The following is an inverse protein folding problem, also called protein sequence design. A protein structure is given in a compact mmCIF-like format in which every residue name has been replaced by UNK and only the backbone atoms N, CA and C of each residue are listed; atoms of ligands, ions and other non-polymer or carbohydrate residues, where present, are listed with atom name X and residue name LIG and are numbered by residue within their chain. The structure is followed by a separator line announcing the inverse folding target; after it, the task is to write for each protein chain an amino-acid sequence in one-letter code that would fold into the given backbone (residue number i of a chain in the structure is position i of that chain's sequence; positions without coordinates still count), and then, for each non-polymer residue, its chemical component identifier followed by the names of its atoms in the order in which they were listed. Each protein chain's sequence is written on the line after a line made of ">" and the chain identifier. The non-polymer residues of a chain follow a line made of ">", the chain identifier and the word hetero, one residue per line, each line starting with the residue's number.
data_IF_813627494132
#
_entry.id   IF_813627494132
#
_cell.length_a   1.000
_cell.length_b   1.000
_cell.length_c   1.000
_cell.angle_alpha   90.00
_cell.angle_beta   90.00
_cell.angle_gamma   90.00
#
_symmetry.space_group_name_H-M   'P 1'
#
loop_
_entity.id
_entity.type
_entity.pdbx_description
1 polymer ?
#
# COMPACT_ATOMS: atom_id res chain seq x y z
N UNK A 1 -2.62 18.74 -12.90
CA UNK A 1 -2.76 17.47 -12.84
C UNK A 1 -2.66 16.49 -11.32
N UNK A 2 -3.37 15.45 -11.82
CA UNK A 2 -3.85 14.98 -10.09
C UNK A 2 -2.90 15.05 -9.25
N UNK A 3 -1.87 14.72 -9.69
CA UNK A 3 -0.45 14.71 -8.54
C UNK A 3 0.21 15.67 -7.79
N UNK A 4 -0.20 17.01 -8.49
CA UNK A 4 0.11 18.18 -7.89
C UNK A 4 -0.65 18.36 -6.99
N UNK A 5 -1.98 18.06 -7.00
CA UNK A 5 -3.32 18.40 -6.20
C UNK A 5 -3.01 17.03 -4.59
N UNK A 6 -2.43 16.15 -5.25
CA UNK A 6 -2.05 15.25 -4.07
C UNK A 6 -0.94 15.93 -3.52
N UNK A 7 0.07 16.64 -3.98
CA UNK A 7 1.23 17.35 -3.22
C UNK A 7 0.54 18.79 -2.35
N UNK A 8 -0.23 19.52 -2.87
CA UNK A 8 -1.09 20.44 -2.52
C UNK A 8 -2.09 20.27 -1.20
N UNK A 9 -2.67 18.53 -1.02
CA UNK A 9 -3.01 18.23 -0.24
C UNK A 9 -2.35 18.16 1.10
N UNK A 10 -1.40 17.75 1.03
CA UNK A 10 -0.41 17.51 1.94
C UNK A 10 0.43 18.72 2.25
N UNK A 11 0.15 19.74 2.21
CA UNK A 11 0.86 21.02 2.56
C UNK A 11 0.54 21.25 4.16
N UNK A 12 -0.27 21.27 4.48
CA UNK A 12 -0.93 21.70 5.69
C UNK A 12 -0.21 20.36 6.63
N UNK A 13 -0.48 19.06 6.16
CA UNK A 13 0.38 18.45 7.15
C UNK A 13 1.84 18.51 7.31
N UNK A 14 1.90 18.66 6.44
CA UNK A 14 4.03 18.94 6.02
C UNK A 14 4.53 20.28 6.68
N UNK A 15 3.61 21.15 6.91
CA UNK A 15 3.75 22.29 7.92
C UNK A 15 3.55 22.52 9.12
N UNK A 16 2.17 21.05 9.79
CA UNK A 16 2.50 20.95 10.80
C UNK A 16 3.47 20.03 11.33
N UNK A 17 3.68 19.21 10.16
CA UNK A 17 5.00 18.19 10.91
C UNK A 17 6.39 19.09 11.22
N UNK A 18 6.74 20.48 10.18
CA UNK A 18 7.94 20.86 10.37
C UNK A 18 7.86 21.84 11.71
N UNK A 19 6.38 22.49 11.95
CA UNK A 19 6.35 23.46 12.91
C UNK A 19 6.97 22.35 14.45
N UNK A 20 6.22 21.02 14.78
CA UNK A 20 6.68 19.64 15.43
C UNK A 20 7.98 19.73 15.43
N UNK A 21 8.74 19.57 14.12
CA UNK A 21 10.15 19.16 13.97
C UNK A 21 11.39 20.18 14.56
N UNK A 22 10.65 21.23 14.28
CA UNK A 22 11.54 22.84 15.10
C UNK A 22 10.97 23.20 16.24
N UNK A 23 10.23 22.66 17.03
CA UNK A 23 10.14 22.65 18.31
C UNK A 23 11.10 20.93 18.98
N UNK A 24 11.28 19.98 18.41
CA UNK A 24 10.94 18.61 18.49
C UNK A 24 10.50 17.84 19.30
N UNK A 25 9.36 18.34 19.17
CA UNK A 25 8.08 17.50 19.73
C UNK A 25 6.97 16.72 18.30
N UNK A 26 8.23 16.21 17.87
CA UNK A 26 7.78 15.27 16.65
C UNK A 26 7.55 13.68 17.27
N UNK A 27 6.26 13.05 17.30
CA UNK A 27 6.36 11.99 17.54
C UNK A 27 7.24 10.79 18.00
N UNK A 28 7.15 9.81 18.67
CA UNK A 28 7.98 8.87 18.84
C UNK A 28 8.26 8.05 18.27
N UNK A 29 9.11 6.99 17.77
CA UNK A 29 8.72 5.78 16.83
C UNK A 29 7.94 4.94 17.77
N UNK A 30 7.41 4.10 17.30
CA UNK A 30 6.85 3.18 17.89
C UNK A 30 7.87 2.06 18.02
N UNK A 31 7.42 1.51 19.43
CA UNK A 31 8.37 0.74 20.00
C UNK A 31 7.74 -0.93 20.42
N UNK A 32 6.26 -0.84 19.75
CA UNK A 32 6.25 -2.37 19.25
C UNK A 32 6.43 -2.93 18.34
N UNK A 33 6.33 -4.34 18.20
CA UNK A 33 6.69 -4.95 17.12
C UNK A 33 5.58 -4.87 15.88
N UNK A 34 6.67 -4.69 14.93
CA UNK A 34 5.96 -4.81 13.36
C UNK A 34 6.04 -5.96 12.97
N UNK A 35 4.78 -7.11 12.57
CA UNK A 35 5.13 -7.97 11.78
C UNK A 35 5.66 -7.57 10.25
N UNK A 36 6.50 -9.21 9.88
CA UNK A 36 7.55 -8.56 8.78
C UNK A 36 6.55 -8.44 7.19
N UNK A 37 6.21 -7.47 6.68
CA UNK A 37 5.57 -6.89 5.77
C UNK A 37 6.13 -7.98 4.19
N UNK A 38 7.52 -7.92 4.06
CA UNK A 38 8.16 -8.68 3.08
C UNK A 38 7.76 -10.36 3.11
N UNK A 39 8.03 -10.83 4.15
CA UNK A 39 8.05 -12.23 4.29
C UNK A 39 6.38 -12.22 4.31
N UNK A 40 5.81 -12.09 4.65
CA UNK A 40 4.12 -11.95 4.08
C UNK A 40 3.49 -11.83 2.59
N UNK A 41 4.41 -11.28 2.15
CA UNK A 41 3.95 -11.14 0.55
C UNK A 41 4.76 -11.86 -0.02
N UNK A 42 6.05 -11.90 0.39
CA UNK A 42 6.73 -13.48 -0.48
C UNK A 42 6.38 -14.80 -0.33
N UNK A 43 6.10 -15.05 0.77
CA UNK A 43 5.10 -16.60 1.62
C UNK A 43 3.88 -16.19 1.49
N UNK A 44 2.74 -16.22 0.14
CA UNK A 44 1.68 -16.83 0.55
C UNK A 44 1.40 -17.25 1.53
N UNK A 45 -0.11 -17.60 2.07
CA UNK A 45 -0.59 -18.51 2.69
C UNK A 45 -0.17 -19.92 1.95
N UNK A 46 -0.39 -20.67 2.82
CA UNK A 46 -0.94 -22.35 1.99
C UNK A 46 -2.06 -22.54 1.14
N UNK A 47 -2.05 -22.88 0.22
CA UNK A 47 -3.19 -22.52 -0.71
C UNK A 47 -3.08 -21.94 -1.58
N UNK A 48 -2.62 -20.53 -0.99
CA UNK A 48 -3.13 -19.31 -1.94
C UNK A 48 -1.73 -18.78 -3.17
N UNK A 49 -2.08 -18.37 -4.12
CA UNK A 49 -1.17 -18.72 -5.54
C UNK A 49 -0.19 -17.13 -4.87
N UNK A 50 -0.85 -16.05 -4.83
CA UNK A 50 -0.31 -14.55 -4.41
C UNK A 50 -0.52 -14.67 -2.93
N UNK A 51 0.04 -13.58 -2.10
CA UNK A 51 -0.40 -12.98 -1.24
C UNK A 51 -1.21 -12.11 -1.52
N UNK A 52 -2.59 -11.32 -0.70
CA UNK A 52 -3.01 -11.01 -1.00
C UNK A 52 -3.00 -9.55 -0.07
N UNK A 53 -3.09 -8.42 -0.10
CA UNK A 53 -2.76 -7.07 0.55
C UNK A 53 -4.18 -6.36 0.53
N UNK A 54 -5.37 -6.85 1.70
CA UNK A 54 -6.21 -6.09 1.48
C UNK A 54 -6.22 -4.86 1.94
N UNK A 55 -7.09 -3.98 1.13
CA UNK A 55 -7.27 -2.58 1.31
C UNK A 55 -8.54 -2.35 1.90
N UNK A 56 -8.34 -1.25 3.22
CA UNK A 56 -9.03 -0.82 3.93
C UNK A 56 -9.65 0.87 3.55
N UNK A 57 -10.43 1.13 2.50
CA UNK A 57 -10.74 2.17 1.35
C UNK A 57 -12.07 2.80 1.73
N UNK A 58 -12.66 3.88 2.24
CA UNK A 58 -13.65 4.35 2.61
C UNK A 58 -14.40 5.33 1.46
N UNK A 59 -13.49 5.42 0.73
CA UNK A 59 -13.75 6.32 -0.41
C UNK A 59 -12.78 6.50 -1.64
N UNK A 60 -13.18 6.80 -2.53
CA UNK A 60 -11.92 7.25 -3.55
C UNK A 60 -11.96 8.12 -4.79
N UNK A 61 -11.45 8.92 -5.19
CA UNK A 61 -11.76 9.89 -6.40
C UNK A 61 -12.54 9.25 -7.43
N UNK A 62 -12.37 8.22 -8.13
CA UNK A 62 -13.00 7.71 -8.95
C UNK A 62 -14.66 6.97 -8.53
N UNK A 63 -14.76 6.48 -7.42
CA UNK A 63 -15.81 6.10 -7.17
C UNK A 63 -16.85 6.43 -5.81
N UNK A 64 -16.33 8.16 -5.32
CA UNK A 64 -17.00 8.78 -4.32
C UNK A 64 -16.94 7.71 -2.98
N UNK A 65 -17.95 7.60 -2.02
CA UNK A 65 -17.70 7.38 -1.05
C UNK A 65 -18.23 5.51 -1.51
N UNK A 66 -17.27 4.48 -1.15
CA UNK A 66 -17.73 3.07 -1.24
C UNK A 66 -18.37 2.25 -0.04
N UNK A 67 -17.74 3.11 1.23
CA UNK A 67 -18.35 2.41 2.46
C UNK A 67 -18.47 3.13 3.42
N UNK A 68 -19.60 3.51 4.34
CA UNK A 68 -19.81 3.89 5.19
C UNK A 68 -20.14 3.21 6.60
N UNK A 69 -19.79 3.74 7.94
CA UNK A 69 -20.24 2.99 9.00
C UNK A 69 -19.30 1.76 9.06
N UNK A 70 -18.66 1.09 8.37
CA UNK A 70 -17.38 0.25 9.06
C UNK A 70 -16.71 0.43 9.61
N UNK A 71 -16.20 -0.12 10.51
CA UNK A 71 -15.33 0.39 11.78
C UNK A 71 -13.74 -0.15 10.99
N UNK A 72 -12.84 0.47 11.51
CA UNK A 72 -11.31 -0.12 10.89
C UNK A 72 -10.89 -1.71 11.23
N UNK A 73 -10.93 -1.58 13.07
CA UNK A 73 -10.83 -3.02 13.45
C UNK A 73 -12.00 -4.09 13.02
N UNK A 74 -13.04 -3.51 13.19
CA UNK A 74 -13.54 -5.00 12.43
C UNK A 74 -13.41 -4.96 11.48
N UNK A 75 -12.99 -4.31 10.25
CA UNK A 75 -12.56 -4.98 9.05
C UNK A 75 -11.30 -5.70 9.17
N UNK A 76 -10.27 -5.36 10.09
CA UNK A 76 -9.03 -5.61 10.01
C UNK A 76 -9.54 -7.46 10.52
N UNK A 77 -9.84 -7.65 11.31
CA UNK A 77 -10.48 -8.86 11.68
C UNK A 77 -10.57 -10.04 10.70
N UNK A 78 -11.66 -9.50 10.34
CA UNK A 78 -12.45 -9.98 9.11
C UNK A 78 -11.67 -10.06 7.75
N UNK A 79 -10.60 -9.01 7.62
CA UNK A 79 -9.72 -9.33 6.42
C UNK A 79 -8.77 -10.90 7.25
N UNK A 80 -8.09 -10.87 8.38
CA UNK A 80 -7.41 -11.55 9.40
C UNK A 80 -7.69 -12.95 8.72
N UNK A 81 -9.36 -12.80 9.47
CA UNK A 81 -9.98 -14.35 9.44
C UNK A 81 -10.08 -15.07 7.99
N UNK A 82 -10.80 -13.88 6.98
CA UNK A 82 -10.59 -14.29 5.94
C UNK A 82 -9.10 -14.98 5.52
N UNK A 83 -8.29 -14.60 5.97
CA UNK A 83 -6.96 -14.89 5.31
C UNK A 83 -6.07 -13.94 4.44
N UNK A 84 -6.18 -12.81 4.73
CA UNK A 84 -5.62 -11.97 4.12
C UNK A 84 -3.91 -11.83 4.67
N UNK A 85 -2.94 -11.54 3.69
CA UNK A 85 -1.29 -11.66 4.45
C UNK A 85 -1.29 -10.54 5.02
N UNK A 86 -1.50 -9.49 4.53
CA UNK A 86 -0.77 -7.48 5.05
C UNK A 86 -2.47 -7.08 4.60
N UNK A 87 -2.54 -6.06 5.28
CA UNK A 87 -3.36 -4.92 5.25
C UNK A 87 -2.95 -3.64 4.64
N UNK A 88 -3.09 -3.36 3.34
CA UNK A 88 -3.72 -1.72 3.35
C UNK A 88 -3.95 -0.92 4.16
N UNK A 89 -3.71 0.32 4.10
CA UNK A 89 -4.69 1.28 5.23
C UNK A 89 -4.52 2.64 4.60
N UNK A 90 -5.90 3.61 3.82
CA UNK A 90 -5.35 4.17 3.21
C UNK A 90 -5.58 4.87 4.48
N UNK A 91 -4.39 6.51 4.89
CA UNK A 91 -4.04 7.51 5.55
C UNK A 91 -4.57 8.99 4.91
N UNK A 92 -4.55 8.95 3.36
CA UNK A 92 -4.77 10.34 3.36
C UNK A 92 -6.68 10.66 3.04
N UNK A 93 -6.53 11.54 3.94
CA UNK A 93 -7.58 12.46 4.54
C UNK A 93 -8.90 12.71 3.77
N UNK A 94 -8.40 13.44 2.54
CA UNK A 94 -9.29 14.58 1.42
C UNK A 94 -9.57 13.40 0.52
N UNK A 95 -8.74 12.74 -0.29
CA UNK A 95 -9.14 11.98 -1.77
C UNK A 95 -10.06 10.94 -1.01
N UNK A 96 -9.49 9.97 0.06
CA UNK A 96 -9.65 9.00 0.29
C UNK A 96 -10.50 8.68 1.60
N UNK A 97 -10.84 9.69 2.58
CA UNK A 97 -11.77 9.64 3.88
C UNK A 97 -10.36 8.77 4.92
N UNK A 98 -9.18 8.68 4.57
CA UNK A 98 -8.45 8.08 5.30
C UNK A 98 -8.01 8.91 6.71
N UNK A 99 -7.00 8.37 7.16
CA UNK A 99 -6.92 8.52 8.66
C UNK A 99 -5.78 7.50 9.43
N UNK A 100 -4.38 8.58 9.83
CA UNK A 100 -3.44 7.82 9.68
C UNK A 100 -3.67 6.80 11.23
N UNK A 101 -4.77 7.93 12.53
CA UNK A 101 -4.73 6.46 13.41
C UNK A 101 -5.62 5.18 13.05
N UNK A 102 -5.73 4.89 11.83
CA UNK A 102 -6.83 3.59 11.44
C UNK A 102 -5.28 2.47 11.55
N UNK A 103 -4.20 3.22 11.17
CA UNK A 103 -3.10 1.95 11.22
C UNK A 103 -3.04 0.94 13.21
N UNK A 104 -3.43 2.33 13.53
CA UNK A 104 -3.42 1.96 15.22
C UNK A 104 -4.57 0.94 15.32
N UNK A 105 -5.89 1.36 14.92
CA UNK A 105 -6.67 0.35 15.50
C UNK A 105 -6.78 -0.92 14.41
N UNK A 106 -6.41 -0.99 13.35
CA UNK A 106 -6.33 -2.29 12.83
C UNK A 106 -5.17 -2.75 12.97
N UNK A 107 -4.02 -2.67 13.68
CA UNK A 107 -2.75 -2.96 14.19
C UNK A 107 -3.34 -4.61 15.28
N UNK A 108 -4.66 -4.56 15.93
CA UNK A 108 -5.00 -5.62 16.81
C UNK A 108 -5.11 -6.85 15.68
N UNK A 109 -5.13 -6.70 14.59
CA UNK A 109 -5.39 -7.75 13.71
C UNK A 109 -4.16 -8.95 13.39
N UNK A 110 -3.22 -8.10 14.20
CA UNK A 110 -1.89 -8.53 14.41
C UNK A 110 -1.23 -9.17 12.58
N UNK A 111 -1.61 -8.53 11.64
CA UNK A 111 -1.45 -8.53 10.23
C UNK A 111 -0.31 -7.98 10.15
N UNK A 112 1.00 -8.04 8.89
CA UNK A 112 1.24 -6.37 8.70
C UNK A 112 0.43 -5.24 8.18
N UNK A 113 1.19 -4.19 8.36
CA UNK A 113 0.21 -2.89 7.85
C UNK A 113 1.01 -1.71 6.73
N UNK A 114 0.44 -1.42 6.03
CA UNK A 114 1.31 -0.77 4.76
C UNK A 114 0.05 0.39 4.59
N UNK A 115 1.07 1.32 5.22
CA UNK A 115 0.39 3.33 5.17
C UNK A 115 0.36 3.42 3.70
N UNK A 116 -0.85 3.55 3.04
CA UNK A 116 -0.98 3.60 2.02
C UNK A 116 -1.53 5.36 2.07
N UNK A 117 -0.42 5.96 1.50
CA UNK A 117 -0.76 7.71 1.60
C UNK A 117 0.31 8.44 0.52
N UNK A 118 0.40 9.49 0.14
CA UNK A 118 1.56 10.31 -0.69
C UNK A 118 1.97 10.81 0.32
N UNK A 119 3.35 9.90 0.13
CA UNK A 119 4.46 10.36 0.98
C UNK A 119 5.69 10.22 0.09
N UNK A 120 6.32 12.02 0.14
CA UNK A 120 7.55 12.21 -0.86
C UNK A 120 8.15 12.74 0.58
N UNK A 121 8.55 12.73 1.64
CA UNK A 121 9.52 14.02 2.34
C UNK A 121 9.19 13.04 3.72
N UNK A 122 10.43 13.26 4.40
CA UNK A 122 11.33 12.32 5.32
C UNK A 122 10.66 12.84 6.96
N UNK A 123 10.43 14.09 6.95
CA UNK A 123 8.95 14.07 8.27
C UNK A 123 7.98 13.15 8.13
N UNK A 124 7.21 13.12 6.87
CA UNK A 124 5.83 12.33 6.69
C UNK A 124 6.47 10.67 7.12
N UNK A 125 7.93 10.32 6.44
CA UNK A 125 8.38 8.81 6.96
C UNK A 125 8.76 8.55 8.61
N UNK A 126 9.25 9.94 9.35
CA UNK A 126 9.32 9.89 10.41
C UNK A 126 7.55 9.77 11.16
N UNK A 127 6.99 10.42 10.70
CA UNK A 127 5.54 10.27 11.38
C UNK A 127 5.11 8.67 11.07
N UNK A 128 4.92 7.99 10.21
CA UNK A 128 5.11 7.11 9.65
C UNK A 128 5.61 5.86 10.31
N UNK A 129 7.19 6.21 11.52
CA UNK A 129 7.81 5.56 12.13
C UNK A 129 7.17 5.59 13.33
N UNK A 130 6.24 6.64 13.72
CA UNK A 130 5.50 6.30 14.87
C UNK A 130 4.11 5.92 15.12
N UNK A 131 3.32 4.78 14.00
CA UNK A 131 3.00 3.92 14.14
C UNK A 131 2.88 2.74 13.70
N UNK A 132 2.30 1.59 13.90
CA UNK A 132 2.41 0.04 14.24
C UNK A 132 2.67 0.19 12.51
N UNK A 133 2.79 0.64 11.50
CA UNK A 133 2.64 0.43 10.17
C UNK A 133 3.96 -0.66 9.90
N UNK A 134 3.68 -1.62 9.31
CA UNK A 134 5.22 -2.44 8.70
C UNK A 134 6.12 -2.02 7.63
N UNK A 135 5.18 -1.13 6.68
CA UNK A 135 5.75 -0.72 5.50
C UNK A 135 4.99 1.13 5.30
N UNK A 136 5.16 1.41 4.49
CA UNK A 136 5.06 2.90 3.26
C UNK A 136 5.12 2.38 2.08
N UNK A 137 4.08 3.27 1.34
CA UNK A 137 4.58 3.60 0.33
C UNK A 137 5.04 4.70 -0.66
N UNK A 138 6.05 4.52 -1.41
CA UNK A 138 6.71 5.50 -2.01
C UNK A 138 6.21 5.25 -3.38
N UNK A 139 5.71 6.57 -4.41
CA UNK A 139 5.19 6.88 -5.59
C UNK A 139 6.45 7.09 -6.10
N UNK A 140 6.97 6.60 -7.44
CA UNK A 140 8.05 7.68 -8.12
C UNK A 140 8.02 8.72 -8.54
N UNK A 141 6.61 8.51 -9.07
CA UNK A 141 6.06 9.95 -9.94
C UNK A 141 6.24 11.35 -8.89
N UNK A 142 6.17 11.09 -7.39
CA UNK A 142 6.04 11.93 -6.23
C UNK A 142 7.13 12.35 -6.04
N UNK A 143 8.12 11.39 -6.40
CA UNK A 143 9.52 11.37 -6.21
C UNK A 143 10.54 11.07 -6.85
N UNK A 144 10.37 11.96 -8.34
CA UNK A 144 11.42 11.40 -9.48
C UNK A 144 12.41 11.54 -9.38
N UNK A 145 13.25 11.76 -8.32
CA UNK A 145 14.91 11.69 -8.08
C UNK A 145 15.06 10.53 -7.26
N UNK A 146 15.80 9.32 -8.60
CA UNK A 146 16.38 8.20 -7.58
C UNK A 146 17.46 8.36 -5.78
N UNK A 147 17.91 9.01 -6.22
CA UNK A 147 18.72 9.74 -4.46
C UNK A 147 17.74 10.05 -3.77
N UNK A 148 16.79 10.80 -4.04
CA UNK A 148 15.54 11.28 -2.70
C UNK A 148 14.93 10.04 -2.59
N UNK A 149 14.48 9.41 -3.81
CA UNK A 149 13.44 8.29 -3.19
C UNK A 149 14.39 7.19 -2.48
N UNK A 150 15.76 6.72 -2.43
CA UNK A 150 16.54 6.47 -1.65
C UNK A 150 16.35 6.62 -0.26
N UNK A 151 16.55 7.78 -0.50
CA UNK A 151 16.80 8.54 1.22
C UNK A 151 15.69 8.36 2.35
N UNK A 152 14.52 8.06 1.51
CA UNK A 152 13.15 8.06 1.70
C UNK A 152 12.70 6.54 1.82
N UNK A 153 13.33 5.42 1.73
CA UNK A 153 13.62 4.06 1.43
C UNK A 153 14.20 3.56 2.54
N UNK A 154 15.86 4.17 2.46
CA UNK A 154 16.75 4.12 3.58
C UNK A 154 15.90 4.55 4.83
N UNK A 155 15.66 5.47 5.05
CA UNK A 155 15.01 5.91 6.17
C UNK A 155 14.11 5.52 6.35
N UNK A 156 12.99 4.71 6.18
CA UNK A 156 12.44 3.95 6.21
C UNK A 156 12.73 2.68 7.11
N UNK A 157 13.55 1.65 6.19
CA UNK A 157 14.33 0.72 7.08
C UNK A 157 15.02 0.76 8.07
N UNK A 158 15.69 2.13 8.48
CA UNK A 158 16.40 1.98 9.57
C UNK A 158 15.35 2.87 10.59
N UNK A 159 13.65 2.97 10.85
CA UNK A 159 13.00 2.61 11.62
C UNK A 159 12.19 0.86 11.44
N UNK A 160 12.87 0.10 10.51
CA UNK A 160 12.34 -0.85 10.84
C UNK A 160 10.80 -1.49 10.08
N UNK A 161 10.77 -0.28 9.11
CA UNK A 161 9.56 -0.36 8.13
C UNK A 161 10.04 -0.98 6.92
N UNK A 162 9.38 -1.43 6.26
CA UNK A 162 9.86 -1.99 4.78
C UNK A 162 9.31 -0.32 3.56
N UNK A 163 10.10 -0.08 2.75
CA UNK A 163 9.23 0.30 2.06
C UNK A 163 8.61 -0.18 0.71
N UNK A 164 7.39 -0.02 0.39
CA UNK A 164 6.95 -0.29 -1.41
C UNK A 164 6.72 0.83 -2.23
N UNK A 165 7.25 0.46 -3.46
CA UNK A 165 7.76 1.43 -4.54
C UNK A 165 6.85 1.41 -5.82
N UNK A 166 6.04 2.10 -5.61
CA UNK A 166 5.01 1.81 -6.70
C UNK A 166 5.34 2.48 -7.87
N UNK A 167 5.55 2.17 -9.11
CA UNK A 167 5.59 2.43 -10.79
C UNK A 167 4.17 2.26 -11.61
N UNK A 168 4.44 2.94 -12.48
CA UNK A 168 3.31 2.74 -13.85
C UNK A 168 4.18 2.35 -15.04
N UNK A 169 5.20 2.56 -15.47
CA UNK A 169 5.68 2.04 -16.15
C UNK A 169 7.41 1.45 -16.34
N UNK A 170 8.05 1.55 -17.38
CA UNK A 170 9.42 0.83 -17.70
C UNK A 170 10.86 2.10 -16.76
N UNK A 171 9.91 3.60 -17.53
CA UNK A 171 10.92 4.62 -17.23
C UNK A 171 11.05 4.58 -15.38
N UNK A 172 9.72 4.51 -14.71
CA UNK A 172 9.44 4.43 -13.33
C UNK A 172 10.14 3.06 -12.83
N UNK A 173 10.09 2.45 -13.55
CA UNK A 173 11.23 0.48 -13.01
C UNK A 173 12.66 1.11 -12.56
N UNK A 174 12.97 2.23 -14.18
CA UNK A 174 14.32 2.35 -14.03
C UNK A 174 14.77 2.92 -12.55
N UNK A 175 14.20 3.74 -12.20
CA UNK A 175 14.27 5.10 -11.30
C UNK A 175 13.92 4.55 -9.84
N UNK A 176 13.56 3.27 -9.80
CA UNK A 176 13.14 2.61 -8.70
C UNK A 176 14.51 1.46 -8.28
N UNK A 177 14.61 0.92 -9.38
CA UNK A 177 15.87 -0.44 -9.00
C UNK A 177 17.16 0.79 -8.79
N UNK A 178 17.09 2.21 -9.55
CA UNK A 178 18.29 3.07 -9.11
C UNK A 178 18.31 3.43 -7.88
N UNK A 179 17.31 3.59 -6.87
CA UNK A 179 16.95 3.59 -6.02
C UNK A 179 17.71 2.84 -4.66
N UNK A 180 17.28 1.14 -5.06
CA UNK A 180 17.72 0.28 -4.36
C UNK A 180 16.34 -0.63 -4.13
N UNK A 181 15.41 -0.22 -4.64
CA UNK A 181 13.81 -1.02 -4.27
C UNK A 181 14.47 -2.26 -4.20
N UNK A 182 13.75 -2.66 -2.75
CA UNK A 182 13.17 -4.44 -3.59
C UNK A 182 11.77 -4.57 -3.53
N UNK A 183 11.14 -4.12 -3.15
CA UNK A 183 9.29 -4.00 -2.93
C UNK A 183 8.81 -3.45 -3.92
N UNK A 184 8.26 -3.84 -5.37
CA UNK A 184 7.98 -2.53 -6.33
C UNK A 184 6.67 -3.73 -6.40
N UNK A 185 5.42 -2.54 -6.42
CA UNK A 185 3.96 -2.44 -6.76
C UNK A 185 4.14 -1.96 -8.29
N UNK A 186 3.24 -2.40 -8.97
CA UNK A 186 3.23 -1.85 -10.24
C UNK A 186 1.61 -1.26 -10.09
N UNK A 187 1.14 -0.27 -10.57
CA UNK A 187 -0.43 0.30 -9.93
C UNK A 187 -0.98 0.46 -11.72
N UNK A 188 -1.49 -0.63 -12.01
CA UNK A 188 -2.38 -0.70 -13.57
C UNK A 188 -3.33 0.57 -13.35
N UNK A 189 -3.82 1.15 -12.46
CA UNK A 189 -4.36 2.45 -12.49
C UNK A 189 -3.44 3.51 -12.97
N UNK A 190 -3.53 4.70 -14.16
CA UNK A 190 -3.08 6.03 -14.58
C UNK A 190 -3.65 6.89 -13.31
N UNK A 191 -2.78 7.68 -12.82
CA UNK A 191 -2.89 8.96 -11.77
C UNK A 191 -3.64 10.16 -12.60
N UNK A 192 -3.81 10.05 -13.82
CA UNK A 192 -3.82 11.60 -14.41
C UNK A 192 -5.74 10.99 -14.60
N UNK A 193 -5.45 10.20 -15.48
CA UNK A 193 -6.93 9.36 -15.85
C UNK A 193 -7.93 8.95 -15.70
N UNK A 194 -7.30 8.44 -14.12
CA UNK A 194 -7.91 7.35 -13.18
C UNK A 194 -8.47 6.25 -14.09
N UNK A 195 -7.74 5.83 -15.23
CA UNK A 195 -8.18 4.07 -16.45
C UNK A 195 -7.42 3.51 -15.80
N UNK A 196 -7.89 2.50 -15.96
CA UNK A 196 -7.30 0.94 -15.11
C UNK A 196 -6.50 -0.14 -16.83
N UNK A 197 -5.52 0.00 -16.66
CA UNK A 197 -4.76 -1.15 -17.71
C UNK A 197 -4.29 -2.44 -16.92
N UNK A 198 -4.82 -3.54 -16.50
CA UNK A 198 -4.61 -4.73 -16.38
C UNK A 198 -3.77 -5.49 -16.91
N UNK A 199 -3.84 -5.36 -17.98
CA UNK A 199 -3.04 -6.07 -19.39
C UNK A 199 -1.39 -5.38 -18.90
N UNK A 200 -1.61 -3.90 -18.93
CA UNK A 200 -0.11 -3.27 -19.00
C UNK A 200 0.38 -3.67 -17.68
N UNK A 201 -0.42 -4.00 -16.41
CA UNK A 201 0.34 -4.25 -15.52
C UNK A 201 0.69 -5.39 -14.90
N UNK A 202 -0.08 -6.43 -15.57
CA UNK A 202 0.71 -8.03 -15.90
C UNK A 202 2.08 -8.33 -16.78
N UNK A 203 1.90 -7.26 -17.89
CA UNK A 203 3.20 -7.73 -18.77
C UNK A 203 4.42 -6.60 -17.69
N UNK A 204 4.26 -5.90 -17.11
CA UNK A 204 5.62 -5.63 -16.36
C UNK A 204 6.09 -6.60 -15.44
N UNK A 205 5.10 -7.39 -14.92
CA UNK A 205 5.32 -8.41 -14.28
C UNK A 205 6.48 -9.22 -14.77
N UNK A 206 6.58 -9.49 -15.92
CA UNK A 206 8.09 -10.39 -16.61
C UNK A 206 8.77 -9.40 -16.83
N UNK A 207 9.25 -8.51 -15.99
CA UNK A 207 10.36 -7.60 -16.59
C UNK A 207 10.85 -7.89 -14.96
N UNK A 208 9.93 -8.81 -13.92
CA UNK A 208 10.99 -9.07 -12.40
C UNK A 208 12.34 -9.63 -12.79
N UNK A 209 12.83 -9.26 -11.15
CA UNK A 209 14.53 -9.65 -11.50
C UNK A 209 14.76 -10.31 -10.02
N UNK A 210 15.70 -11.77 -9.97
CA UNK A 210 15.65 -12.31 -8.62
C UNK A 210 16.19 -11.08 -7.76
N UNK A 211 15.52 -11.50 -6.39
CA UNK A 211 15.14 -11.22 -5.38
C UNK A 211 14.71 -9.29 -5.36
N UNK A 212 13.37 -9.10 -6.19
CA UNK A 212 12.38 -8.48 -6.05
C UNK A 212 11.19 -9.17 -5.71
N UNK A 213 10.55 -8.48 -5.07
CA UNK A 213 9.14 -9.10 -4.24
C UNK A 213 7.92 -7.85 -5.12
N UNK A 214 7.35 -8.65 -6.14
CA UNK A 214 6.34 -7.59 -6.76
C UNK A 214 4.96 -7.97 -6.44
N UNK A 215 4.16 -6.98 -6.09
CA UNK A 215 2.61 -6.36 -6.15
C UNK A 215 2.42 -5.65 -7.08
N UNK A 216 0.92 -6.34 -7.94
CA UNK A 216 0.07 -5.72 -9.10
C UNK A 216 -1.05 -5.64 -7.98
N UNK A 217 -1.16 -3.94 -8.00
CA UNK A 217 -1.65 -3.55 -7.91
C UNK A 217 -3.52 -2.62 -8.56
N UNK A 218 -4.21 -2.15 -8.11
CA UNK A 218 -5.33 -2.11 -9.16
C UNK A 218 -5.86 -2.73 -9.55
N UNK A 219 -7.18 -2.93 -10.28
CA UNK A 219 -8.00 -3.43 -11.51
C UNK A 219 -8.29 -5.19 -10.87
N UNK A 220 -7.68 -5.49 -9.30
CA UNK A 220 -7.87 -6.64 -8.99
C UNK A 220 -8.93 -6.80 -8.42
N UNK A 221 -10.16 -7.96 -8.72
CA UNK A 221 -11.14 -8.14 -7.80
C UNK A 221 -11.91 -9.67 -8.57
N UNK A 222 -11.20 -10.70 -8.57
CA UNK A 222 -12.19 -11.81 -9.02
C UNK A 222 -10.74 -12.22 -8.76
N UNK A 223 -10.70 -13.84 -8.41
CA UNK A 223 -9.62 -14.60 -8.42
C UNK A 223 -9.27 -15.20 -9.49
N UNK A 224 -9.41 -15.22 -11.09
CA UNK A 224 -8.86 -15.45 -12.02
C UNK A 224 -7.90 -14.32 -12.39
N UNK A 225 -8.03 -13.10 -11.70
CA UNK A 225 -7.01 -12.10 -11.23
C UNK A 225 -5.69 -12.37 -10.60
N UNK A 226 -5.80 -13.28 -9.53
CA UNK A 226 -5.23 -13.56 -8.51
C UNK A 226 -4.07 -14.55 -9.62
N UNK A 227 -4.62 -15.80 -10.48
CA UNK A 227 -3.99 -16.72 -11.20
C UNK A 227 -3.30 -15.59 -12.41
N UNK A 228 -3.64 -14.99 -12.91
CA UNK A 228 -3.00 -14.35 -14.22
C UNK A 228 -1.73 -13.46 -13.37
N UNK A 229 -2.10 -12.55 -12.31
CA UNK A 229 -0.73 -11.85 -11.39
C UNK A 229 0.40 -13.09 -11.09
N UNK A 230 -0.12 -14.23 -10.57
CA UNK A 230 0.95 -15.33 -10.26
C UNK A 230 1.68 -16.01 -11.31
N UNK A 231 0.78 -16.14 -12.79
CA UNK A 231 1.62 -16.25 -14.06
C UNK A 231 2.34 -15.52 -14.38
N UNK A 232 2.18 -13.82 -13.92
CA UNK A 232 3.05 -13.30 -14.96
C UNK A 232 4.03 -12.73 -13.88
N UNK A 233 4.36 -13.59 -12.85
CA UNK A 233 5.66 -13.94 -11.92
C UNK A 233 5.09 -12.33 -10.58
N UNK A 234 4.08 -11.68 -10.29
CA UNK A 234 4.25 -11.37 -9.09
C UNK A 234 3.72 -12.47 -7.77
N UNK A 235 4.01 -12.18 -6.42
CA UNK A 235 4.20 -12.56 -5.30
C UNK A 235 2.89 -12.50 -4.52
N UNK A 236 2.41 -10.92 -4.83
CA UNK A 236 1.25 -10.30 -3.99
C UNK A 236 0.15 -9.32 -5.30
N UNK A 237 -1.34 -9.64 -4.60
CA UNK A 237 -1.89 -8.73 -5.50
C UNK A 237 -2.75 -7.62 -4.10
N UNK A 238 -2.35 -6.60 -4.46
CA UNK A 238 -3.50 -5.55 -3.50
C UNK A 238 -4.70 -5.61 -3.94
N UNK A 239 -5.68 -5.56 -3.23
CA UNK A 239 -7.36 -5.36 -3.83
C UNK A 239 -8.16 -4.51 -2.81
N UNK A 240 -8.89 -3.50 -3.05
CA UNK A 240 -9.32 -2.79 -1.82
C UNK A 240 -10.91 -2.74 -2.41
N UNK A 241 -11.15 -1.80 -3.69
CA UNK A 241 -12.61 -1.40 -3.91
C UNK A 241 -13.69 -2.63 -3.88
N UNK A 242 -12.68 -3.73 -4.69
CA UNK A 242 -13.73 -5.07 -4.62
C UNK A 242 -14.06 -5.76 -4.10
N UNK A 243 -13.25 -5.39 -2.61
CA UNK A 243 -13.28 -6.42 -1.38
C UNK A 243 -14.16 -5.64 -0.51
N UNK A 244 -14.64 -3.82 -0.29
CA UNK A 244 -15.20 -2.94 0.26
C UNK A 244 -16.33 -2.58 -0.57
N UNK A 245 -16.79 -2.86 -1.36
CA UNK A 245 -18.41 -2.64 -2.23
C UNK A 245 -19.04 -3.87 -1.49
N UNK A 246 -20.34 -3.13 -1.32
CA UNK A 246 -21.20 -4.18 -0.72
C UNK A 246 -21.51 -4.16 0.87
N UNK A 247 -20.37 -3.75 1.84
CA UNK A 247 -19.82 -3.63 2.89
C UNK A 247 -19.64 -5.20 3.54
N UNK A 248 -19.25 -6.07 3.15
CA UNK A 248 -18.98 -7.19 3.48
C UNK A 248 -17.40 -7.59 3.42
N UNK A 249 -16.47 -6.62 3.55
CA UNK A 249 -15.11 -7.26 3.11
C UNK A 249 -14.60 -8.98 3.52
N UNK A 250 -14.62 -9.09 4.46
CA UNK A 250 -14.38 -10.35 4.99
C UNK A 250 -15.12 -11.52 4.02
N UNK A 251 -16.57 -11.59 3.85
CA UNK A 251 -16.94 -12.71 3.27
C UNK A 251 -16.62 -12.46 1.74
N UNK A 252 -16.12 -11.41 1.12
CA UNK A 252 -15.98 -11.18 -0.30
C UNK A 252 -14.36 -11.66 -0.35
N UNK A 253 -13.44 -11.04 0.43
CA UNK A 253 -12.18 -11.93 0.38
C UNK A 253 -12.32 -13.42 0.58
N UNK A 254 -12.91 -13.75 1.55
CA UNK A 254 -13.25 -15.52 1.42
C UNK A 254 -13.49 -15.89 0.59
N UNK A 255 -14.83 -15.37 -0.09
CA UNK A 255 -14.69 -16.09 -1.37
C UNK A 255 -13.76 -16.22 -2.48
N UNK A 256 -12.91 -15.01 -2.67
CA UNK A 256 -12.46 -14.90 -3.78
C UNK A 256 -11.12 -15.70 -3.52
N UNK A 257 -11.00 -16.11 -1.99
CA UNK A 257 -9.71 -17.07 -1.57
C UNK A 257 -10.33 -18.53 -1.93
N UNK A 258 -11.73 -18.87 -1.50
CA UNK A 258 -11.91 -20.41 -1.31
C UNK A 258 -11.92 -21.24 -2.50
N UNK A 259 -12.38 -19.90 -3.88
CA UNK A 259 -12.51 -20.84 -4.90
C UNK A 259 -10.33 -21.19 -5.64
N UNK A 260 -9.78 -21.13 -4.58
CA UNK A 260 -8.57 -21.16 -4.86
C UNK A 260 -8.07 -22.54 -4.28
N UNK A 261 -8.82 -23.27 -3.54
CA UNK A 261 -8.04 -24.61 -2.64
C UNK A 261 -8.34 -25.86 -4.05
#
# INVERSE_FOLDING_TARGET
>A
MLLEQFREAKAEELALLTDLASRRELPRPWKGRRPDFLKAIAEPPAGQLVAVIAEFKQSSPSRGVIATGLKPEEVAEQYAAAGASCISVLTEEQFFGGRIGYLERMSRAGLPLLRKDFIFHQLQVMETASTPASALLLIVRLTPDARALRILREQAEAYGMHAVVEIFDEADLALARESGARIIQVNARDLDTLKTDRKACLEMGKLRREGEVWIAASAMSARAHLREAAEAGFQAVLMGTALMDGGKPGETLAAILEETR
#
